data_IF_888696562290
#
_entry.id   IF_888696562290
#
_cell.length_a   1.000
_cell.length_b   1.000
_cell.length_c   1.000
_cell.angle_alpha   90.00
_cell.angle_beta   90.00
_cell.angle_gamma   90.00
#
_symmetry.space_group_name_H-M   'P 1'
#
loop_
_entity.id
_entity.type
_entity.pdbx_description
1 polymer ?
#
# COMPACT_ATOMS: atom_id res chain seq x y z
N UNK A 1 -34.75 -1.88 14.75
CA UNK A 1 -34.29 -0.83 13.74
C UNK A 1 -32.59 -0.43 13.27
N UNK A 2 -32.01 -0.87 12.61
CA UNK A 2 -31.08 -0.64 11.98
C UNK A 2 -31.09 -0.24 10.57
N UNK A 3 -30.92 1.08 10.67
CA UNK A 3 -30.71 1.76 9.24
C UNK A 3 -29.16 1.72 9.12
N UNK A 4 -29.16 1.39 7.56
CA UNK A 4 -27.74 1.56 7.00
C UNK A 4 -27.20 2.88 7.01
N UNK A 5 -26.69 3.28 7.48
CA UNK A 5 -25.85 4.66 6.81
C UNK A 5 -24.75 3.51 5.77
N UNK A 6 -24.94 3.65 4.31
CA UNK A 6 -24.36 3.41 3.57
C UNK A 6 -23.64 4.63 3.00
N UNK A 7 -22.24 4.55 3.90
CA UNK A 7 -21.34 5.54 3.54
C UNK A 7 -21.12 5.09 1.76
N UNK A 8 -20.50 6.19 1.01
CA UNK A 8 -20.11 5.98 -0.39
C UNK A 8 -18.86 5.46 -0.03
N UNK A 9 -18.44 4.85 0.09
CA UNK A 9 -16.91 4.64 -0.16
C UNK A 9 -16.39 5.06 -1.57
N UNK A 10 -14.88 5.42 -1.55
CA UNK A 10 -14.33 6.51 -2.53
C UNK A 10 -14.48 5.66 -4.00
N UNK A 11 -15.39 4.72 -3.85
CA UNK A 11 -15.13 3.77 -4.93
C UNK A 11 -15.67 4.13 -6.32
N UNK A 12 -16.77 4.87 -6.58
CA UNK A 12 -17.45 5.69 -7.72
C UNK A 12 -17.39 7.01 -7.87
N UNK A 13 -16.09 7.43 -7.96
CA UNK A 13 -15.43 8.59 -8.23
C UNK A 13 -14.83 8.51 -9.72
N UNK A 14 -15.32 9.58 -10.72
CA UNK A 14 -15.08 9.53 -12.01
C UNK A 14 -13.53 9.83 -12.54
N UNK A 15 -12.59 9.13 -12.84
CA UNK A 15 -11.57 8.98 -12.77
C UNK A 15 -10.79 10.06 -13.37
N UNK A 16 -11.85 10.76 -14.25
CA UNK A 16 -11.12 12.33 -14.52
C UNK A 16 -11.33 13.52 -13.22
N UNK A 17 -11.88 13.24 -12.13
CA UNK A 17 -11.91 13.53 -10.88
C UNK A 17 -11.73 13.15 -9.90
N UNK A 18 -10.12 12.41 -10.00
CA UNK A 18 -9.36 11.35 -9.12
C UNK A 18 -9.29 12.76 -7.92
N UNK A 19 -8.77 14.09 -8.15
CA UNK A 19 -8.27 14.86 -6.96
C UNK A 19 -9.14 14.97 -6.22
N UNK A 20 -10.46 15.07 -6.20
CA UNK A 20 -11.31 15.25 -5.43
C UNK A 20 -11.76 14.18 -4.48
N UNK A 21 -11.13 12.72 -5.06
CA UNK A 21 -11.69 11.91 -3.70
C UNK A 21 -11.05 11.81 -2.44
N UNK A 22 -9.37 12.74 -2.47
CA UNK A 22 -9.08 13.07 -0.73
C UNK A 22 -10.11 13.89 -0.48
N UNK A 23 -10.84 14.93 -0.58
CA UNK A 23 -11.56 15.99 -0.35
C UNK A 23 -12.55 15.37 0.34
N UNK A 24 -13.53 14.50 -0.61
CA UNK A 24 -14.57 13.83 0.36
C UNK A 24 -14.36 12.95 1.08
N UNK A 25 -13.14 12.01 1.28
CA UNK A 25 -13.04 11.45 2.18
C UNK A 25 -12.67 12.46 3.89
N UNK A 26 -11.56 13.13 3.49
CA UNK A 26 -11.80 14.30 4.71
C UNK A 26 -13.38 14.77 5.00
N UNK A 27 -13.73 15.25 4.07
CA UNK A 27 -15.40 15.44 4.48
C UNK A 27 -15.87 14.55 5.28
N UNK A 28 -15.88 13.43 5.19
CA UNK A 28 -16.43 11.91 5.66
C UNK A 28 -15.94 11.90 7.29
N UNK A 29 -14.89 11.76 7.32
CA UNK A 29 -14.23 11.99 8.66
C UNK A 29 -14.16 13.43 9.51
N UNK A 30 -14.28 14.22 8.94
CA UNK A 30 -14.93 15.32 9.81
C UNK A 30 -16.18 15.50 10.42
N UNK A 31 -17.14 14.99 9.68
CA UNK A 31 -18.67 15.28 9.91
C UNK A 31 -19.28 15.05 11.30
N UNK A 32 -18.41 13.68 11.99
CA UNK A 32 -18.52 13.53 13.25
C UNK A 32 -18.17 14.61 14.41
N UNK A 33 -17.34 15.50 14.18
CA UNK A 33 -16.41 16.26 15.03
C UNK A 33 -16.68 18.02 14.71
N UNK A 34 -17.09 18.38 13.22
CA UNK A 34 -16.92 19.52 12.90
C UNK A 34 -18.08 19.47 11.44
N UNK A 35 -19.03 19.47 11.45
CA UNK A 35 -20.16 19.37 10.20
C UNK A 35 -20.42 20.52 9.90
N UNK A 36 -20.24 21.53 10.14
CA UNK A 36 -20.10 22.86 9.22
C UNK A 36 -18.52 22.50 7.90
N UNK A 37 -17.52 22.23 8.73
CA UNK A 37 -16.19 22.38 8.07
C UNK A 37 -16.35 21.31 7.02
N UNK A 38 -16.85 20.10 7.67
CA UNK A 38 -17.15 19.10 6.93
C UNK A 38 -18.19 19.18 5.41
N UNK A 39 -19.21 19.89 5.46
CA UNK A 39 -19.79 20.67 4.85
C UNK A 39 -19.15 21.73 3.83
N UNK A 40 -18.32 22.41 3.95
CA UNK A 40 -17.84 23.40 3.17
C UNK A 40 -16.67 22.33 2.59
N UNK A 41 -16.06 21.27 2.91
CA UNK A 41 -15.31 20.17 1.92
C UNK A 41 -16.10 19.67 0.90
N UNK A 42 -17.51 19.55 0.99
CA UNK A 42 -18.16 18.69 0.27
C UNK A 42 -19.11 19.88 -0.90
N UNK A 43 -19.01 20.96 -0.44
CA UNK A 43 -19.07 22.40 -0.99
C UNK A 43 -18.17 22.48 -2.10
N UNK A 44 -16.79 22.67 -1.55
CA UNK A 44 -15.35 23.31 -2.59
C UNK A 44 -15.78 21.67 -3.22
N UNK A 45 -15.51 20.36 -3.04
CA UNK A 45 -15.50 19.39 -3.78
C UNK A 45 -16.75 19.25 -4.70
N UNK A 46 -17.70 19.87 -4.59
CA UNK A 46 -18.23 20.34 -6.06
C UNK A 46 -18.19 21.45 -6.83
N UNK A 47 -17.27 22.38 -6.57
CA UNK A 47 -17.04 23.58 -6.96
C UNK A 47 -16.00 23.10 -8.08
N UNK A 48 -14.72 22.33 -7.32
CA UNK A 48 -13.69 21.77 -8.13
C UNK A 48 -14.36 21.00 -9.20
N UNK A 49 -14.78 20.29 -8.98
CA UNK A 49 -15.48 19.21 -10.11
C UNK A 49 -16.34 20.08 -11.08
N UNK A 50 -17.32 21.05 -11.24
CA UNK A 50 -17.53 22.18 -11.57
C UNK A 50 -16.64 22.89 -12.97
N UNK A 51 -15.44 22.80 -12.09
CA UNK A 51 -14.31 23.86 -12.67
C UNK A 51 -13.57 22.76 -13.43
N UNK A 52 -13.38 21.41 -13.15
CA UNK A 52 -12.34 20.15 -13.85
C UNK A 52 -13.24 20.08 -15.40
N UNK A 53 -14.70 20.00 -15.55
CA UNK A 53 -15.72 19.67 -16.47
C UNK A 53 -16.45 20.45 -16.45
N UNK A 54 -16.96 21.64 -16.75
CA UNK A 54 -17.54 22.74 -16.74
C UNK A 54 -18.93 22.44 -17.68
N UNK A 55 -18.87 21.67 -18.90
CA UNK A 55 -19.92 21.41 -19.62
C UNK A 55 -20.34 19.17 -19.25
N UNK A 56 -19.82 19.13 -18.05
CA UNK A 56 -20.23 17.93 -17.37
C UNK A 56 -20.18 16.86 -18.96
N UNK A 57 -19.38 16.94 -19.50
CA UNK A 57 -19.05 15.87 -20.35
C UNK A 57 -18.53 14.64 -20.02
N UNK A 58 -17.60 14.46 -19.37
CA UNK A 58 -16.63 13.14 -18.70
C UNK A 58 -17.99 12.21 -18.58
N UNK A 59 -17.16 10.60 -18.81
CA UNK A 59 -17.90 9.49 -18.51
C UNK A 59 -18.38 9.72 -16.81
N UNK A 60 -19.89 9.86 -16.36
CA UNK A 60 -20.30 9.70 -15.01
C UNK A 60 -20.23 10.92 -14.77
N UNK A 61 -19.48 12.05 -14.52
CA UNK A 61 -19.39 13.25 -14.37
C UNK A 61 -20.74 14.05 -13.60
N UNK A 62 -21.34 13.95 -14.83
CA UNK A 62 -22.60 14.25 -14.79
C UNK A 62 -23.38 13.52 -12.96
N UNK A 63 -23.66 12.74 -13.59
CA UNK A 63 -23.95 11.52 -12.39
C UNK A 63 -23.46 12.03 -10.94
N UNK A 64 -22.00 12.25 -10.78
CA UNK A 64 -21.65 12.59 -9.72
C UNK A 64 -21.88 13.58 -8.91
N UNK A 65 -21.92 14.69 -10.08
CA UNK A 65 -22.44 16.09 -9.67
C UNK A 65 -23.52 16.06 -8.84
N UNK A 66 -24.75 15.27 -9.92
CA UNK A 66 -25.68 15.36 -9.46
C UNK A 66 -26.35 14.55 -7.85
N UNK A 67 -25.67 13.30 -7.67
CA UNK A 67 -25.67 12.62 -6.39
C UNK A 67 -24.85 13.63 -5.37
N UNK A 68 -23.65 14.20 -5.48
CA UNK A 68 -22.99 15.08 -4.44
C UNK A 68 -23.96 16.13 -4.43
N UNK A 69 -24.35 16.84 -4.96
CA UNK A 69 -25.24 17.59 -4.64
C UNK A 69 -26.34 18.06 -4.17
N UNK A 70 -27.32 16.08 -4.74
CA UNK A 70 -28.25 15.21 -3.60
C UNK A 70 -28.00 15.44 -2.53
N UNK A 71 -26.42 15.08 -2.10
CA UNK A 71 -26.26 14.80 -1.09
C UNK A 71 -25.85 16.14 -0.10
N UNK A 72 -25.29 17.12 -0.51
CA UNK A 72 -25.49 18.41 -0.26
C UNK A 72 -26.85 18.42 0.32
N UNK A 73 -28.02 18.36 -0.20
CA UNK A 73 -29.40 18.63 -0.19
C UNK A 73 -30.02 17.62 1.21
N UNK A 74 -29.85 16.32 1.16
CA UNK A 74 -30.13 15.36 2.16
C UNK A 74 -29.81 15.14 3.22
N UNK A 75 -28.66 16.42 3.82
CA UNK A 75 -28.06 16.24 5.81
C UNK A 75 -29.10 16.86 5.83
N UNK A 76 -30.25 17.48 5.40
CA UNK A 76 -31.22 18.05 6.29
C UNK A 76 -32.44 16.89 6.24
N UNK A 77 -32.97 16.40 7.44
CA UNK A 77 -34.74 16.26 7.34
C UNK A 77 -34.77 16.80 8.51
N UNK A 78 -36.50 17.29 8.82
CA UNK A 78 -37.84 16.31 8.16
C UNK A 78 -38.47 17.59 7.42
N UNK A 79 -39.52 16.78 6.45
CA UNK A 79 -40.75 17.47 5.91
C UNK A 79 -41.14 18.30 4.92
N UNK A 80 -41.12 18.23 3.59
CA UNK A 80 -42.53 18.31 3.09
C UNK A 80 -43.04 17.73 1.82
N UNK A 81 -43.96 17.18 1.22
CA UNK A 81 -44.24 16.65 0.02
C UNK A 81 -44.55 17.87 -0.79
N UNK A 82 -44.80 17.10 -2.35
CA UNK A 82 -45.40 17.65 -3.74
C UNK A 82 -44.57 19.21 -3.92
N UNK A 83 -44.39 19.15 -5.01
CA UNK A 83 -45.01 18.73 -6.33
C UNK A 83 -43.71 18.71 -7.86
N UNK A 84 -44.12 17.82 -8.35
CA UNK A 84 -43.38 17.86 -9.64
C UNK A 84 -43.59 18.76 -10.65
N UNK A 85 -42.31 18.90 -11.68
CA UNK A 85 -42.02 19.39 -12.93
C UNK A 85 -42.66 20.96 -13.76
N UNK A 86 -41.11 21.59 -13.89
CA UNK A 86 -41.05 22.39 -15.21
C UNK A 86 -39.71 21.62 -15.20
N UNK A 87 -39.19 21.34 -16.46
CA UNK A 87 -38.05 21.22 -17.06
C UNK A 87 -37.87 22.32 -18.16
N UNK A 88 -37.12 23.40 -18.10
CA UNK A 88 -36.25 23.65 -18.61
C UNK A 88 -35.60 25.54 -18.39
N UNK A 89 -35.70 25.74 -17.35
CA UNK A 89 -35.31 27.00 -17.34
C UNK A 89 -34.85 27.51 -15.89
N UNK A 90 -34.37 26.52 -14.99
CA UNK A 90 -34.11 26.51 -13.18
C UNK A 90 -32.73 26.62 -12.65
N UNK A 91 -32.27 26.05 -13.67
CA UNK A 91 -30.30 26.15 -13.49
C UNK A 91 -29.83 27.41 -12.77
N UNK A 92 -30.34 28.40 -12.69
CA UNK A 92 -29.37 29.19 -11.94
C UNK A 92 -30.53 29.91 -10.93
N UNK A 93 -31.70 30.14 -10.76
CA UNK A 93 -32.29 30.47 -9.88
C UNK A 93 -32.41 29.30 -8.81
N UNK A 94 -32.74 28.21 -9.18
CA UNK A 94 -32.49 26.97 -7.78
C UNK A 94 -31.67 26.87 -7.80
N UNK A 95 -30.36 27.04 -8.16
CA UNK A 95 -29.05 27.76 -7.50
C UNK A 95 -28.85 28.35 -6.50
N UNK A 96 -29.79 29.26 -6.75
CA UNK A 96 -29.34 30.38 -5.37
C UNK A 96 -30.62 30.29 -4.83
N UNK A 97 -31.48 29.53 -4.43
CA UNK A 97 -32.66 29.39 -3.88
C UNK A 97 -31.62 28.04 -2.98
N UNK A 98 -31.69 27.00 -3.48
CA UNK A 98 -31.32 25.89 -2.70
C UNK A 98 -30.16 25.85 -1.86
N UNK A 99 -28.92 26.59 -2.32
CA UNK A 99 -27.92 27.02 -2.05
C UNK A 99 -28.09 27.68 -0.05
N UNK A 100 -29.06 28.56 -0.23
CA UNK A 100 -29.54 29.58 0.40
C UNK A 100 -30.20 28.68 1.64
N UNK A 101 -31.23 27.66 1.72
CA UNK A 101 -32.13 26.61 1.85
C UNK A 101 -31.00 25.66 3.31
N UNK A 102 -29.70 25.27 2.16
CA UNK A 102 -28.98 24.15 3.05
C UNK A 102 -27.99 25.19 3.96
N UNK A 103 -27.71 26.06 3.56
CA UNK A 103 -26.79 27.00 4.46
C UNK A 103 -27.53 27.27 5.94
N UNK A 104 -28.64 27.39 6.70
CA UNK A 104 -29.59 27.41 7.62
C UNK A 104 -29.22 26.45 8.69
N UNK A 105 -28.90 25.29 8.40
CA UNK A 105 -29.06 24.02 9.02
C UNK A 105 -27.65 23.51 9.37
N UNK A 106 -26.79 23.98 8.85
CA UNK A 106 -25.67 23.78 9.49
C UNK A 106 -24.86 25.19 9.52
N UNK A 107 -25.15 26.18 9.76
CA UNK A 107 -25.46 27.51 10.49
C UNK A 107 -25.30 27.09 11.89
N UNK A 108 -26.82 26.54 12.45
CA UNK A 108 -27.04 26.03 13.96
C UNK A 108 -25.65 25.53 14.19
N UNK A 109 -25.03 24.79 13.55
CA UNK A 109 -23.75 24.04 14.06
C UNK A 109 -22.59 24.96 14.45
N UNK A 110 -22.58 26.33 14.04
CA UNK A 110 -21.67 27.12 13.57
C UNK A 110 -21.08 27.65 14.79
N UNK A 111 -19.69 27.81 14.59
CA UNK A 111 -19.10 28.06 16.21
C UNK A 111 -18.34 28.96 16.15
N UNK A 112 -17.94 29.53 14.81
CA UNK A 112 -17.36 31.13 14.50
C UNK A 112 -18.37 32.29 14.09
N UNK A 113 -18.21 33.22 13.80
CA UNK A 113 -18.56 34.26 13.21
C UNK A 113 -19.00 33.92 11.47
N UNK A 114 -17.63 33.86 10.98
CA UNK A 114 -17.76 33.45 9.86
C UNK A 114 -16.98 31.44 9.06
N UNK A 115 -17.56 31.33 7.60
CA UNK A 115 -16.53 30.36 7.32
C UNK A 115 -15.10 30.11 7.39
N UNK A 116 -15.24 31.32 6.71
CA UNK A 116 -12.99 31.92 7.24
C UNK A 116 -13.09 31.41 8.40
N UNK A 117 -13.28 31.94 9.62
CA UNK A 117 -12.87 31.80 10.42
C UNK A 117 -12.43 30.51 11.09
N UNK A 118 -14.36 29.71 10.88
CA UNK A 118 -14.71 28.23 11.33
C UNK A 118 -13.41 27.53 10.78
N UNK A 119 -12.75 27.79 9.55
CA UNK A 119 -12.06 26.85 8.63
C UNK A 119 -10.88 27.37 9.03
N UNK A 120 -10.05 28.84 9.17
CA UNK A 120 -8.65 29.13 9.95
C UNK A 120 -8.60 28.39 10.77
N UNK A 121 -10.31 28.51 11.97
CA UNK A 121 -9.65 28.03 13.64
C UNK A 121 -9.03 26.40 13.84
N UNK A 122 -10.54 25.72 12.64
CA UNK A 122 -9.78 24.58 12.60
C UNK A 122 -8.61 24.07 12.23
N UNK A 123 -8.13 24.20 11.30
CA UNK A 123 -6.62 24.45 10.50
C UNK A 123 -5.85 24.73 11.57
N UNK A 124 -5.66 25.67 12.43
CA UNK A 124 -4.62 25.86 13.48
C UNK A 124 -4.52 24.63 14.69
N UNK A 125 -6.10 24.33 15.09
CA UNK A 125 -6.07 23.02 15.39
C UNK A 125 -5.94 22.18 14.99
N UNK A 126 -6.17 21.88 14.04
CA UNK A 126 -4.99 20.49 13.24
C UNK A 126 -3.94 20.37 13.51
N UNK A 127 -3.40 21.77 12.81
CA UNK A 127 -1.92 21.73 12.72
C UNK A 127 -0.88 21.47 13.78
N UNK A 128 -1.88 21.93 15.02
CA UNK A 128 -0.89 22.18 16.44
C UNK A 128 -1.26 20.70 17.10
N UNK A 129 -2.29 19.96 17.18
CA UNK A 129 -2.75 18.62 17.71
C UNK A 129 -2.40 17.51 16.74
N UNK A 130 -2.53 17.81 15.41
CA UNK A 130 -1.92 16.55 14.77
C UNK A 130 -0.60 16.93 13.83
N UNK A 131 -0.29 17.33 13.35
CA UNK A 131 0.96 17.68 13.02
C UNK A 131 2.13 18.46 13.71
N UNK A 132 2.03 19.02 14.62
CA UNK A 132 3.49 19.35 15.66
C UNK A 132 3.40 17.97 16.26
N UNK A 133 2.03 17.67 16.99
CA UNK A 133 2.37 16.16 17.62
C UNK A 133 2.82 15.19 17.18
N UNK A 134 2.72 15.21 16.14
CA UNK A 134 3.25 13.77 15.40
C UNK A 134 4.55 14.21 15.13
N UNK A 135 4.88 15.07 14.54
CA UNK A 135 6.70 15.68 14.31
C UNK A 135 7.16 15.14 15.78
N UNK A 136 6.49 15.62 16.87
CA UNK A 136 7.66 16.14 18.04
C UNK A 136 7.63 14.55 18.53
N UNK A 137 6.82 13.34 17.86
CA UNK A 137 7.06 11.86 18.50
C UNK A 137 8.18 11.45 17.80
N UNK A 138 9.08 10.46 18.56
CA UNK A 138 9.75 9.76 18.54
C UNK A 138 9.68 8.45 17.70
N UNK A 139 8.73 8.07 17.13
CA UNK A 139 8.47 7.12 16.30
C UNK A 139 6.80 7.37 15.94
N UNK A 140 6.56 8.56 15.11
CA UNK A 140 5.61 8.78 14.70
C UNK A 140 5.32 7.87 12.98
N UNK A 141 4.70 7.21 13.00
CA UNK A 141 4.14 6.27 11.87
C UNK A 141 3.94 7.60 10.52
N UNK A 142 4.52 7.37 9.67
CA UNK A 142 4.86 7.98 8.75
C UNK A 142 3.74 8.20 7.73
N UNK A 143 3.05 7.06 8.07
CA UNK A 143 1.50 6.97 7.01
C UNK A 143 1.11 7.74 7.69
N UNK A 144 0.67 7.66 8.77
CA UNK A 144 -0.02 8.51 9.59
C UNK A 144 0.11 9.99 9.61
N UNK A 145 1.62 10.35 9.39
CA UNK A 145 2.02 12.01 8.83
C UNK A 145 1.57 12.38 7.91
N UNK A 146 1.78 11.70 6.59
CA UNK A 146 1.72 11.47 5.42
C UNK A 146 0.25 11.91 5.08
N UNK A 147 -0.75 11.61 5.64
CA UNK A 147 -2.11 10.94 5.95
C UNK A 147 -2.59 12.52 6.43
N UNK A 148 -1.63 13.15 7.69
CA UNK A 148 -1.83 14.42 8.08
C UNK A 148 -1.70 15.72 7.31
N UNK A 149 0.04 15.37 6.42
CA UNK A 149 0.42 16.57 5.54
C UNK A 149 -0.85 17.05 4.40
N UNK A 150 -1.12 15.97 3.89
CA UNK A 150 -2.02 15.73 3.04
C UNK A 150 -3.49 16.52 3.11
N UNK A 151 -4.09 16.28 4.66
CA UNK A 151 -4.94 16.37 4.90
C UNK A 151 -4.94 17.70 4.91
N UNK A 152 -3.61 18.57 5.54
CA UNK A 152 -3.78 19.85 5.84
C UNK A 152 -3.46 20.75 5.03
N UNK A 153 -2.79 20.27 3.40
CA UNK A 153 -3.03 21.02 1.80
C UNK A 153 -4.09 21.11 1.79
N UNK A 154 -5.45 20.14 1.56
CA UNK A 154 -6.93 20.17 1.18
C UNK A 154 -7.25 21.03 2.49
N UNK A 155 -7.76 21.11 3.53
CA UNK A 155 -7.67 22.30 4.36
C UNK A 155 -7.55 23.62 4.28
N UNK A 156 -6.13 23.91 3.52
CA UNK A 156 -5.67 25.18 3.58
C UNK A 156 -6.69 25.50 1.89
N UNK A 157 -6.20 24.74 1.27
CA UNK A 157 -6.96 24.68 0.00
C UNK A 157 -8.62 25.22 -0.22
N UNK A 158 -9.06 24.63 0.98
CA UNK A 158 -10.69 24.80 1.40
C UNK A 158 -11.04 26.52 1.70
N UNK A 159 -9.86 26.37 2.39
CA UNK A 159 -9.90 27.99 3.53
C UNK A 159 -9.55 29.36 2.71
N UNK A 160 -8.62 29.04 1.53
CA UNK A 160 -8.23 29.72 0.55
C UNK A 160 -9.22 30.27 -0.37
N UNK A 161 -10.61 29.34 -0.80
CA UNK A 161 -11.52 29.44 -1.62
C UNK A 161 -12.62 30.36 -0.61
N UNK A 162 -12.70 29.75 0.94
CA UNK A 162 -13.72 30.34 1.30
C UNK A 162 -13.28 32.03 2.08
N UNK A 163 -12.51 32.37 1.86
CA UNK A 163 -11.67 33.67 2.36
C UNK A 163 -12.10 34.01 0.95
N UNK A 164 -11.69 33.89 0.03
CA UNK A 164 -12.11 34.50 -1.69
C UNK A 164 -13.21 35.21 -2.04
N UNK A 165 -14.54 34.10 -1.87
CA UNK A 165 -15.85 33.76 -2.14
C UNK A 165 -16.71 35.12 -0.44
N UNK A 166 -16.40 35.08 0.64
CA UNK A 166 -16.26 35.92 1.55
C UNK A 166 -15.67 37.22 1.25
N UNK A 167 -14.69 37.86 0.57
CA UNK A 167 -14.15 38.44 -0.16
C UNK A 167 -13.20 39.19 1.07
N UNK A 168 -12.65 38.56 1.74
CA UNK A 168 -11.79 38.73 2.73
C UNK A 168 -10.12 38.88 2.63
N UNK A 169 -9.57 40.49 2.39
CA UNK A 169 -8.57 40.50 1.78
C UNK A 169 -7.48 39.38 2.11
N UNK A 170 -7.23 39.16 3.44
CA UNK A 170 -5.76 38.44 4.12
C UNK A 170 -6.65 37.34 4.74
N UNK A 171 -5.28 35.99 4.45
CA UNK A 171 -5.49 35.02 5.22
C UNK A 171 -4.31 35.14 6.46
N UNK A 172 -4.04 35.03 7.94
CA UNK A 172 -3.21 35.12 9.11
C UNK A 172 -1.94 34.94 8.65
N UNK A 173 -0.71 35.17 8.47
CA UNK A 173 0.20 35.04 8.43
C UNK A 173 0.80 33.75 9.01
N UNK A 174 0.39 33.75 10.24
CA UNK A 174 1.04 32.41 11.02
C UNK A 174 0.51 31.15 9.91
N UNK A 175 -0.96 31.55 9.72
CA UNK A 175 -1.32 30.35 8.75
C UNK A 175 -1.06 29.77 7.09
N UNK A 176 -0.46 31.38 6.86
CA UNK A 176 0.55 31.47 5.66
C UNK A 176 1.95 30.42 5.88
N UNK A 177 2.19 31.02 6.91
CA UNK A 177 3.83 30.07 7.48
C UNK A 177 3.76 28.66 7.24
N UNK A 178 2.29 28.12 8.40
CA UNK A 178 2.24 26.79 8.61
C UNK A 178 2.25 26.45 7.22
N UNK A 179 1.04 27.15 6.08
CA UNK A 179 0.84 26.12 4.92
C UNK A 179 2.15 25.77 3.97
N UNK A 180 2.90 27.33 4.23
CA UNK A 180 4.56 26.83 3.43
C UNK A 180 4.59 25.30 3.96
N UNK A 181 5.16 25.55 5.27
CA UNK A 181 5.42 23.82 6.07
C UNK A 181 4.99 23.11 5.50
N UNK A 182 3.76 23.08 5.52
CA UNK A 182 3.08 22.04 4.74
C UNK A 182 3.57 21.27 3.42
N UNK A 183 3.18 22.65 2.75
CA UNK A 183 3.61 22.23 0.97
C UNK A 183 4.81 21.53 0.86
N UNK A 184 6.14 21.79 1.68
CA UNK A 184 7.79 21.63 1.83
C UNK A 184 7.39 20.16 2.17
N UNK A 185 6.92 19.99 3.14
CA UNK A 185 6.81 18.31 3.85
C UNK A 185 5.99 17.65 2.85
N UNK A 186 4.45 17.89 2.00
CA UNK A 186 3.79 17.21 1.40
C UNK A 186 4.97 16.23 0.13
N UNK A 187 6.06 17.06 -0.63
CA UNK A 187 6.77 16.62 -1.45
C UNK A 187 7.40 14.82 -0.70
N UNK A 188 7.88 15.35 0.59
CA UNK A 188 8.74 14.45 1.45
C UNK A 188 7.98 13.35 1.96
N UNK A 189 6.47 13.42 2.08
CA UNK A 189 5.75 12.55 2.61
C UNK A 189 4.41 11.96 1.63
N UNK A 190 5.21 11.97 0.04
CA UNK A 190 4.02 11.81 -1.05
C UNK A 190 4.39 10.21 -0.17
N UNK A 191 2.70 9.80 -0.76
CA UNK A 191 2.39 8.44 -0.97
C UNK A 191 2.78 7.44 -1.97
N UNK A 192 4.62 6.82 -1.29
CA UNK A 192 4.76 6.04 -2.38
C UNK A 192 4.64 5.12 -2.91
N UNK A 193 5.18 4.60 -4.83
CA UNK A 193 4.87 3.27 -4.85
C UNK A 193 5.38 2.13 -4.84
N UNK A 194 6.69 2.66 -3.86
CA UNK A 194 7.58 1.73 -3.33
C UNK A 194 7.61 1.95 -2.05
N UNK A 195 7.53 1.20 -0.88
CA UNK A 195 7.71 1.00 0.43
C UNK A 195 9.13 1.29 0.99
N UNK A 196 9.08 2.67 1.15
CA UNK A 196 10.20 3.22 1.82
C UNK A 196 10.77 1.95 2.85
N UNK A 197 12.40 1.66 3.00
CA UNK A 197 13.06 1.47 4.07
C UNK A 197 12.94 2.58 5.28
N UNK A 198 12.07 2.80 6.14
CA UNK A 198 11.55 3.36 7.18
C UNK A 198 12.06 2.21 8.29
N UNK A 199 12.81 2.60 9.50
CA UNK A 199 12.80 2.31 10.75
C UNK A 199 12.01 1.41 11.20
N UNK A 200 11.08 1.96 11.34
CA UNK A 200 9.30 1.40 11.85
C UNK A 200 9.16 0.07 11.12
N UNK A 201 9.87 -0.10 9.60
CA UNK A 201 9.69 -1.41 9.08
C UNK A 201 10.25 -2.64 9.69
N UNK A 202 11.64 -2.42 10.17
CA UNK A 202 12.70 -2.76 10.86
C UNK A 202 11.54 -3.58 12.18
N UNK A 203 10.87 -3.53 12.49
CA UNK A 203 10.35 -3.62 14.03
C UNK A 203 9.09 -4.30 13.46
N UNK A 204 8.26 -5.51 12.41
CA UNK A 204 7.26 -6.19 11.91
C UNK A 204 7.34 -7.51 12.66
N UNK A 205 6.25 -7.91 13.38
CA UNK A 205 6.27 -8.75 13.93
C UNK A 205 6.83 -10.55 13.53
N UNK A 206 6.51 -10.18 12.17
CA UNK A 206 7.46 -11.93 11.47
C UNK A 206 8.13 -12.36 12.33
N UNK A 207 9.53 -11.39 12.35
CA UNK A 207 10.96 -11.88 13.08
C UNK A 207 10.40 -12.32 14.53
N UNK A 208 9.37 -12.51 14.71
CA UNK A 208 9.02 -13.16 16.41
C UNK A 208 8.80 -14.62 16.39
N UNK A 209 8.28 -15.16 14.91
CA UNK A 209 7.53 -16.28 15.28
C UNK A 209 8.44 -17.39 14.69
N UNK A 210 8.44 -18.24 15.55
CA UNK A 210 8.98 -20.08 15.49
C UNK A 210 9.15 -20.30 14.26
N UNK A 211 10.24 -21.10 13.88
CA UNK A 211 10.25 -21.55 12.53
C UNK A 211 9.09 -22.32 12.36
N UNK A 212 8.95 -23.13 13.05
CA UNK A 212 7.82 -24.58 13.68
C UNK A 212 6.27 -23.89 13.05
N UNK A 213 6.23 -22.69 13.63
CA UNK A 213 4.95 -21.87 13.48
C UNK A 213 4.80 -21.61 11.92
N UNK A 214 5.63 -21.15 11.34
CA UNK A 214 5.86 -21.08 9.71
C UNK A 214 5.75 -22.34 8.96
N UNK A 215 6.41 -23.69 8.99
CA UNK A 215 6.21 -24.74 8.23
C UNK A 215 4.56 -25.15 8.60
N UNK A 216 4.24 -24.84 9.59
CA UNK A 216 3.00 -25.41 10.03
C UNK A 216 2.29 -24.38 9.05
N UNK A 217 2.16 -23.08 8.85
CA UNK A 217 1.20 -22.26 8.01
C UNK A 217 1.40 -22.40 6.20
N UNK A 218 2.84 -22.07 6.17
CA UNK A 218 3.28 -22.68 4.82
C UNK A 218 2.29 -23.99 4.15
N UNK A 219 2.42 -24.93 5.41
CA UNK A 219 2.09 -26.09 4.48
C UNK A 219 0.38 -26.38 4.45
N UNK A 220 -0.33 -25.59 5.57
CA UNK A 220 -1.77 -25.03 5.53
C UNK A 220 -1.75 -24.59 4.03
N UNK A 221 -0.84 -23.57 3.47
CA UNK A 221 -1.06 -22.45 2.36
C UNK A 221 -0.82 -23.48 1.50
N UNK A 222 -0.59 -24.43 1.20
CA UNK A 222 0.16 -25.00 0.01
C UNK A 222 -0.81 -26.43 -0.06
N UNK A 223 -1.12 -26.56 0.73
CA UNK A 223 -2.46 -27.68 0.72
C UNK A 223 -3.88 -26.86 0.40
N UNK A 224 -4.41 -25.94 0.60
CA UNK A 224 -5.41 -25.42 0.05
C UNK A 224 -5.23 -24.75 -0.89
N UNK A 225 -3.96 -24.17 -1.67
CA UNK A 225 -3.75 -24.02 -3.21
C UNK A 225 -3.99 -25.13 -3.68
N UNK A 226 -3.47 -26.23 -3.45
CA UNK A 226 -3.37 -27.43 -4.20
C UNK A 226 -4.96 -27.79 -4.48
N UNK A 227 -5.73 -28.00 -3.21
CA UNK A 227 -7.19 -28.68 -3.30
C UNK A 227 -8.01 -27.61 -4.07
N UNK A 228 -8.24 -26.23 -4.11
CA UNK A 228 -8.74 -25.18 -4.16
C UNK A 228 -8.21 -25.51 -5.99
N UNK A 229 -7.42 -25.48 -6.95
CA UNK A 229 -7.03 -25.60 -8.41
C UNK A 229 -7.70 -27.49 -8.07
N UNK A 230 -7.47 -28.28 -7.30
CA UNK A 230 -7.85 -29.91 -7.88
C UNK A 230 -9.42 -29.66 -7.47
N UNK A 231 -10.06 -29.09 -6.94
CA UNK A 231 -11.62 -29.09 -7.16
C UNK A 231 -12.53 -28.45 -8.42
N UNK A 232 -11.48 -27.42 -8.88
CA UNK A 232 -12.09 -26.82 -10.27
C UNK A 232 -11.61 -27.51 -11.29
N UNK A 233 -11.00 -28.31 -10.97
CA UNK A 233 -10.72 -29.23 -12.58
C UNK A 233 -11.89 -30.26 -12.44
N UNK A 234 -13.11 -30.90 -11.48
CA UNK A 234 -13.79 -31.61 -11.68
C UNK A 234 -13.46 -33.09 -11.76
N UNK A 235 -12.82 -33.68 -10.81
CA UNK A 235 -11.88 -34.82 -10.87
C UNK A 235 -13.28 -36.37 -10.65
N UNK A 236 -12.93 -37.01 -11.58
CA UNK A 236 -14.03 -38.31 -11.89
C UNK A 236 -13.73 -38.47 -10.35
N UNK A 237 -14.97 -39.28 -10.54
CA UNK A 237 -15.53 -40.06 -8.90
C UNK A 237 -14.15 -40.51 -8.62
N UNK A 238 -13.56 -41.78 -9.45
CA UNK A 238 -13.02 -42.81 -8.85
C UNK A 238 -11.55 -42.55 -8.62
N UNK A 239 -11.32 -40.67 -8.59
CA UNK A 239 -9.75 -40.00 -9.05
C UNK A 239 -9.44 -39.17 -7.57
N UNK A 240 -10.63 -39.38 -6.65
CA UNK A 240 -11.22 -38.66 -5.59
C UNK A 240 -9.78 -38.78 -4.43
N UNK A 241 -9.21 -40.01 -4.53
CA UNK A 241 -8.14 -39.97 -3.35
C UNK A 241 -7.06 -39.80 -3.53
N UNK A 242 -6.48 -39.14 -5.15
CA UNK A 242 -5.15 -38.81 -5.80
C UNK A 242 -5.38 -37.44 -5.70
N UNK A 243 -4.55 -36.97 -6.06
CA UNK A 243 -4.08 -35.24 -6.00
C UNK A 243 -3.84 -35.33 -7.41
N UNK A 244 -4.95 -34.75 -8.27
CA UNK A 244 -4.44 -34.73 -9.96
C UNK A 244 -3.26 -33.68 -10.39
N UNK A 245 -2.48 -34.24 -11.33
CA UNK A 245 -0.57 -33.40 -11.69
C UNK A 245 -1.64 -32.29 -12.30
N UNK A 246 -2.50 -32.10 -12.89
CA UNK A 246 -2.95 -31.06 -13.54
C UNK A 246 -2.78 -29.69 -12.78
N UNK A 247 -3.34 -29.95 -11.72
CA UNK A 247 -3.48 -28.95 -10.52
C UNK A 247 -2.16 -28.79 -9.70
N UNK A 248 -1.52 -29.56 -9.86
CA UNK A 248 0.23 -29.39 -9.16
C UNK A 248 0.33 -28.50 -10.43
N UNK A 249 0.39 -28.98 -11.73
CA UNK A 249 1.27 -28.32 -12.60
C UNK A 249 0.55 -26.57 -12.67
N UNK A 250 -0.64 -26.41 -12.03
CA UNK A 250 -1.05 -24.93 -12.20
C UNK A 250 -0.73 -24.25 -11.18
N UNK A 251 -0.66 -24.67 -10.19
CA UNK A 251 0.50 -24.42 -9.15
C UNK A 251 1.65 -23.93 -9.50
N UNK A 252 2.19 -25.02 -9.39
CA UNK A 252 3.99 -24.98 -9.80
C UNK A 252 3.93 -23.80 -10.88
N UNK A 253 2.95 -23.41 -12.01
CA UNK A 253 3.45 -22.57 -12.97
C UNK A 253 3.21 -21.51 -12.61
N UNK A 254 2.41 -21.08 -11.65
CA UNK A 254 1.77 -19.95 -11.31
C UNK A 254 2.73 -19.05 -10.58
N UNK A 255 3.61 -20.12 -9.29
CA UNK A 255 4.15 -20.09 -8.23
C UNK A 255 5.98 -19.79 -8.62
N UNK A 256 6.25 -20.72 -9.66
CA UNK A 256 7.30 -20.16 -10.15
C UNK A 256 7.59 -19.01 -11.31
N UNK A 257 6.87 -18.47 -11.64
CA UNK A 257 6.77 -17.39 -13.22
C UNK A 257 7.65 -17.00 -12.74
N UNK A 258 7.85 -15.70 -11.88
CA UNK A 258 8.87 -15.00 -11.55
C UNK A 258 10.33 -15.26 -12.03
N UNK A 259 10.28 -16.78 -11.02
CA UNK A 259 11.24 -17.57 -11.07
C UNK A 259 11.99 -17.84 -12.15
N UNK A 260 11.09 -18.55 -13.05
CA UNK A 260 11.72 -19.00 -14.40
C UNK A 260 11.85 -17.70 -15.17
N UNK A 261 11.13 -17.04 -15.22
CA UNK A 261 11.36 -14.98 -16.11
C UNK A 261 12.90 -14.79 -15.71
N UNK A 262 13.19 -14.62 -13.96
CA UNK A 262 14.71 -14.03 -13.65
C UNK A 262 15.84 -15.03 -14.11
N UNK A 263 15.60 -16.42 -14.03
CA UNK A 263 16.47 -17.26 -14.39
C UNK A 263 17.01 -16.84 -16.18
N UNK A 264 15.78 -17.01 -16.82
CA UNK A 264 15.90 -16.53 -18.12
C UNK A 264 16.27 -14.62 -18.03
N UNK A 265 16.29 -14.23 -17.55
CA UNK A 265 16.72 -13.09 -18.10
C UNK A 265 18.03 -12.36 -17.68
N UNK A 266 18.95 -13.61 -16.78
CA UNK A 266 19.98 -13.53 -15.88
C UNK A 266 20.66 -14.75 -17.24
N UNK A 267 20.15 -15.24 -17.95
CA UNK A 267 20.71 -16.29 -18.92
C UNK A 267 21.17 -17.54 -18.09
N UNK A 268 20.62 -18.25 -17.52
CA UNK A 268 20.68 -19.16 -16.45
C UNK A 268 19.60 -19.91 -16.42
N UNK A 269 20.11 -21.62 -16.50
CA UNK A 269 19.13 -22.65 -16.30
C UNK A 269 18.63 -22.24 -14.81
N UNK A 270 17.25 -23.08 -14.80
CA UNK A 270 16.60 -23.07 -13.17
C UNK A 270 17.13 -24.31 -12.73
N UNK A 271 17.16 -24.28 -11.32
CA UNK A 271 17.30 -24.96 -10.01
C UNK A 271 16.08 -26.25 -10.23
N UNK A 272 15.13 -25.92 -11.35
CA UNK A 272 13.57 -26.79 -10.90
C UNK A 272 14.21 -28.48 -11.92
N UNK A 273 15.05 -29.45 -11.31
CA UNK A 273 14.91 -30.18 -11.66
C UNK A 273 13.89 -31.42 -11.47
N UNK A 274 13.81 -31.91 -12.68
CA UNK A 274 12.31 -33.22 -12.13
C UNK A 274 12.60 -34.83 -12.47
N UNK A 275 12.40 -35.66 -11.81
CA UNK A 275 13.03 -37.23 -12.49
C UNK A 275 12.40 -37.80 -13.56
N UNK A 276 13.10 -39.04 -14.15
CA UNK A 276 11.40 -39.65 -15.10
C UNK A 276 10.63 -40.21 -14.41
N UNK A 277 10.47 -40.41 -13.19
CA UNK A 277 8.78 -41.13 -12.99
C UNK A 277 8.35 -40.34 -12.56
N UNK A 278 6.91 -40.52 -13.37
CA UNK A 278 5.76 -39.61 -12.82
C UNK A 278 5.28 -39.43 -11.42
N UNK A 279 5.74 -40.32 -10.31
CA UNK A 279 5.05 -40.26 -9.10
C UNK A 279 6.20 -39.24 -8.51
N UNK A 280 7.31 -39.71 -8.60
CA UNK A 280 8.82 -38.88 -8.43
C UNK A 280 8.47 -37.34 -8.88
N UNK A 281 8.09 -37.27 -9.96
CA UNK A 281 8.06 -35.65 -10.97
C UNK A 281 6.73 -34.91 -9.42
N UNK A 282 5.65 -35.64 -9.55
CA UNK A 282 4.18 -34.71 -8.64
C UNK A 282 4.98 -34.67 -6.93
N UNK A 283 5.78 -35.52 -6.53
CA UNK A 283 6.52 -35.01 -5.35
C UNK A 283 7.45 -34.10 -5.41
N UNK A 284 8.02 -34.17 -6.48
CA UNK A 284 9.80 -32.89 -6.39
C UNK A 284 8.90 -31.52 -6.42
N UNK A 285 7.54 -31.95 -7.95
CA UNK A 285 7.32 -30.46 -8.02
C UNK A 285 6.70 -29.71 -6.19
N UNK A 286 6.09 -30.36 -5.64
CA UNK A 286 5.79 -30.41 -3.99
C UNK A 286 6.54 -30.03 -3.50
N UNK A 287 7.71 -30.75 -3.48
CA UNK A 287 8.71 -30.37 -2.31
C UNK A 287 9.29 -28.73 -2.90
N UNK A 288 9.61 -29.04 -4.42
CA UNK A 288 10.15 -27.49 -4.55
C UNK A 288 8.99 -25.98 -3.99
N UNK A 289 7.41 -26.20 -4.53
CA UNK A 289 6.75 -25.75 -3.88
C UNK A 289 6.97 -25.02 -2.35
N UNK A 290 7.04 -26.26 -1.72
CA UNK A 290 7.44 -25.79 -0.06
C UNK A 290 8.47 -25.55 0.12
N UNK A 291 9.51 -25.71 -0.27
CA UNK A 291 10.94 -24.68 -0.19
C UNK A 291 10.80 -23.37 -0.55
N UNK A 292 9.87 -23.26 -1.97
CA UNK A 292 9.63 -21.58 -2.04
C UNK A 292 8.91 -21.28 -1.14
N UNK A 293 7.76 -21.54 -0.34
CA UNK A 293 7.19 -21.01 0.36
C UNK A 293 7.26 -21.13 1.92
N UNK A 294 7.84 -21.64 2.47
CA UNK A 294 9.20 -21.68 3.48
C UNK A 294 9.79 -19.97 3.39
N UNK A 295 10.83 -20.21 2.10
CA UNK A 295 11.62 -19.40 2.22
C UNK A 295 11.03 -18.01 2.00
N UNK A 296 9.58 -17.68 1.22
CA UNK A 296 8.84 -16.77 1.82
C UNK A 296 8.33 -16.16 2.78
N UNK A 297 7.86 -17.34 3.81
CA UNK A 297 7.43 -17.29 5.02
C UNK A 297 8.38 -16.83 5.70
N UNK A 298 9.60 -17.06 6.02
CA UNK A 298 11.00 -16.64 6.69
C UNK A 298 11.44 -15.33 6.56
N UNK A 299 11.13 -15.02 5.12
CA UNK A 299 11.59 -14.23 4.37
C UNK A 299 11.33 -12.68 4.88
N UNK A 300 10.05 -12.35 5.42
CA UNK A 300 9.16 -11.26 6.13
C UNK A 300 9.55 -10.26 5.14
N UNK A 301 10.09 -9.19 5.04
CA UNK A 301 10.38 -7.97 4.31
C UNK A 301 11.28 -8.26 2.81
N UNK A 302 11.86 -8.94 2.82
CA UNK A 302 12.99 -9.47 1.61
C UNK A 302 11.49 -10.12 0.25
N UNK A 303 10.54 -10.12 0.77
CA UNK A 303 9.21 -10.38 -0.07
C UNK A 303 9.10 -9.34 -1.37
N UNK A 304 9.54 -8.08 -0.80
CA UNK A 304 9.22 -7.13 -1.39
C UNK A 304 11.22 -7.03 -2.09
N UNK A 305 11.82 -7.55 -2.41
CA UNK A 305 13.01 -7.94 -3.25
C UNK A 305 13.10 -9.51 -3.74
N UNK A 306 11.83 -9.35 -5.16
CA UNK A 306 11.55 -10.65 -5.57
C UNK A 306 12.36 -11.10 -6.64
N UNK A 307 13.70 -10.87 -6.99
CA UNK A 307 14.79 -11.31 -7.23
C UNK A 307 15.67 -11.41 -6.64
N UNK A 308 15.89 -10.99 -5.50
CA UNK A 308 16.62 -11.54 -3.91
C UNK A 308 16.34 -12.63 -3.33
N UNK A 309 14.76 -12.67 -3.41
CA UNK A 309 14.21 -14.50 -3.22
C UNK A 309 14.35 -15.58 -4.28
N UNK A 310 14.33 -14.93 -5.63
CA UNK A 310 14.82 -16.04 -6.54
C UNK A 310 16.39 -16.56 -6.56
N UNK A 311 17.25 -15.47 -6.18
CA UNK A 311 18.55 -15.85 -6.04
C UNK A 311 18.38 -17.03 -4.53
N UNK A 312 18.34 -16.51 -3.68
CA UNK A 312 17.95 -17.30 -2.41
C UNK A 312 17.67 -18.60 -3.07
N UNK A 313 15.92 -18.58 -3.52
CA UNK A 313 15.66 -20.38 -4.02
C UNK A 313 16.27 -20.71 -4.84
N UNK A 314 17.39 -19.98 -6.00
CA UNK A 314 17.83 -20.96 -6.72
C UNK A 314 19.08 -21.67 -6.34
N UNK A 315 19.46 -20.88 -5.47
CA UNK A 315 20.82 -22.32 -4.77
C UNK A 315 20.46 -22.93 -3.76
N UNK A 316 19.17 -23.09 -3.19
CA UNK A 316 18.50 -23.59 -2.30
C UNK A 316 17.94 -24.66 -3.05
N UNK A 317 17.65 -24.86 -4.06
CA UNK A 317 17.07 -25.83 -4.69
C UNK A 317 17.58 -26.46 -5.45
N UNK A 318 18.94 -25.60 -6.04
CA UNK A 318 20.14 -26.80 -6.29
C UNK A 318 20.82 -27.88 -5.19
N UNK A 319 20.88 -27.24 -4.05
CA UNK A 319 21.52 -27.70 -2.91
C UNK A 319 20.35 -29.05 -2.55
N UNK A 320 18.79 -29.16 -2.63
CA UNK A 320 17.80 -29.75 -2.56
C UNK A 320 18.10 -30.70 -3.49
N UNK A 321 18.38 -30.50 -5.08
CA UNK A 321 18.33 -31.66 -5.99
C UNK A 321 19.34 -32.05 -5.63
N UNK A 322 20.82 -31.47 -5.00
CA UNK A 322 22.21 -32.75 -4.83
C UNK A 322 21.95 -33.70 -3.35
N UNK A 323 20.66 -33.31 -2.37
CA UNK A 323 20.14 -34.07 -1.80
C UNK A 323 19.67 -35.09 -1.74
N UNK A 324 18.32 -34.75 -2.66
CA UNK A 324 17.41 -35.88 -2.76
C UNK A 324 18.25 -36.92 -4.26
N UNK A 325 19.35 -36.35 -4.98
CA UNK A 325 20.10 -37.44 -5.37
C UNK A 325 20.92 -38.05 -4.86
N UNK A 326 21.46 -37.71 -4.03
CA UNK A 326 22.67 -38.43 -3.02
C UNK A 326 22.49 -39.04 -2.20
N UNK A 327 20.88 -39.62 -1.88
CA UNK A 327 20.78 -40.58 -0.16
C UNK A 327 20.65 -41.38 -0.42
N UNK A 328 22.40 -42.12 -1.00
CA UNK A 328 22.56 -43.62 -0.91
C UNK A 328 23.49 -43.83 0.56
N UNK A 329 23.23 -43.46 1.46
CA UNK A 329 23.98 -43.19 2.58
C UNK A 329 23.54 -43.01 3.88
N UNK A 330 22.31 -42.45 3.75
CA UNK A 330 21.12 -42.33 4.78
C UNK A 330 21.94 -41.54 6.11
N UNK A 331 22.95 -40.60 5.48
CA UNK A 331 23.16 -39.75 6.68
C UNK A 331 22.23 -38.27 7.04
N UNK A 332 22.36 -37.61 7.63
CA UNK A 332 21.73 -36.73 7.75
C UNK A 332 22.52 -35.25 7.20
N UNK A 333 22.44 -35.17 5.53
CA UNK A 333 23.39 -34.15 5.09
C UNK A 333 22.84 -33.03 5.12
N UNK A 334 23.56 -31.99 5.75
CA UNK A 334 23.39 -30.45 6.72
C UNK A 334 23.28 -29.56 5.42
N UNK A 335 22.78 -28.70 5.32
CA UNK A 335 22.30 -27.67 4.25
C UNK A 335 23.92 -26.50 4.23
N UNK A 336 24.71 -25.95 3.22
CA UNK A 336 25.52 -25.47 3.04
C UNK A 336 25.99 -24.09 4.18
N UNK A 337 24.79 -23.65 4.51
CA UNK A 337 24.61 -22.74 5.80
C UNK A 337 24.59 -23.39 6.94
N UNK A 338 24.64 -24.35 7.07
CA UNK A 338 24.65 -25.59 8.31
C UNK A 338 23.74 -25.84 8.41
N UNK A 339 23.53 -26.39 10.19
CA UNK A 339 21.89 -27.27 10.58
C UNK A 339 21.97 -27.07 12.02
N UNK A 340 22.23 -26.55 12.44
CA UNK A 340 21.97 -25.73 13.91
C UNK A 340 20.19 -24.95 13.84
N UNK A 341 19.65 -24.71 15.19
CA UNK A 341 18.55 -23.81 15.27
C UNK A 341 18.76 -22.67 14.67
N UNK A 342 17.51 -22.29 14.02
CA UNK A 342 17.72 -20.68 13.08
C UNK A 342 19.07 -20.61 12.24
N UNK A 343 19.74 -21.71 11.52
CA UNK A 343 20.85 -21.36 11.05
C UNK A 343 19.93 -20.55 9.88
N UNK A 344 19.24 -20.93 8.90
CA UNK A 344 18.53 -20.33 7.86
C UNK A 344 18.36 -19.09 8.16
N UNK A 345 17.20 -18.43 9.20
CA UNK A 345 17.47 -16.96 9.64
C UNK A 345 18.73 -16.05 9.63
N UNK A 346 19.25 -16.75 10.86
CA UNK A 346 21.01 -16.07 11.02
C UNK A 346 21.93 -16.13 10.02
N UNK A 347 22.07 -16.91 9.23
CA UNK A 347 22.91 -17.06 7.88
C UNK A 347 22.29 -16.49 6.87
N UNK A 348 20.97 -16.84 6.36
CA UNK A 348 21.12 -16.43 5.21
C UNK A 348 19.94 -15.02 5.16
N UNK A 349 19.04 -15.05 6.36
CA UNK A 349 17.76 -13.71 6.28
C UNK A 349 18.55 -12.29 6.63
N UNK A 350 19.46 -13.24 7.51
CA UNK A 350 19.78 -11.76 8.70
C UNK A 350 21.15 -11.33 7.81
N UNK A 351 22.15 -11.21 7.41
CA UNK A 351 23.39 -10.78 6.90
C UNK A 351 22.72 -9.32 5.39
N UNK A 352 20.88 -10.22 5.26
CA UNK A 352 20.68 -9.08 3.62
C UNK A 352 20.21 -8.32 4.71
N UNK A 353 18.96 -8.53 5.77
CA UNK A 353 18.32 -7.34 6.90
C UNK A 353 19.47 -6.47 7.37
N UNK A 354 20.36 -7.35 7.61
CA UNK A 354 21.66 -5.68 8.15
C UNK A 354 21.66 -4.64 7.05
N UNK A 355 22.30 -5.36 5.73
CA UNK A 355 22.27 -4.49 4.35
C UNK A 355 21.13 -3.62 4.72
N UNK A 356 19.32 -4.01 4.47
CA UNK A 356 18.64 -3.14 4.24
C UNK A 356 18.40 -2.27 5.95
N UNK A 357 19.06 -2.77 6.73
CA UNK A 357 18.84 -1.66 7.90
C UNK A 357 19.77 -0.58 8.26
N UNK A 358 21.22 -0.84 7.53
CA UNK A 358 22.14 0.07 7.45
C UNK A 358 21.67 1.33 6.23
N UNK A 359 21.32 0.22 5.55
CA UNK A 359 20.77 1.72 4.29
C UNK A 359 19.16 2.70 4.59
N UNK A 360 18.57 2.02 5.37
CA UNK A 360 17.42 2.22 6.18
C UNK A 360 17.97 3.54 7.43
N UNK A 361 18.96 3.23 8.10
CA UNK A 361 19.66 4.31 8.80
C UNK A 361 20.12 5.25 8.23
N UNK A 362 20.61 5.12 6.92
CA UNK A 362 21.65 6.34 6.57
C UNK A 362 20.25 7.14 5.78
N UNK A 363 19.35 6.79 6.01
CA UNK A 363 17.88 8.00 5.23
C UNK A 363 17.45 9.27 6.72
N UNK A 364 18.43 9.19 7.36
CA UNK A 364 18.35 9.69 8.69
C UNK A 364 16.59 9.94 9.01
N UNK A 365 15.99 9.06 9.29
CA UNK A 365 14.76 8.58 9.95
C UNK A 365 13.17 9.08 8.57
N UNK A 366 14.20 9.37 7.63
CA UNK A 366 13.72 10.09 6.19
C UNK A 366 13.61 11.60 6.01
N UNK A 367 14.59 12.04 6.77
CA UNK A 367 14.69 13.69 6.56
C UNK A 367 16.17 13.76 5.66
N UNK A 368 16.13 12.75 5.04
CA UNK A 368 17.57 12.99 4.16
C UNK A 368 16.56 13.04 2.92
N UNK A 369 17.57 14.16 1.70
CA UNK A 369 16.57 14.29 0.48
C UNK A 369 16.44 12.94 -0.26
N UNK A 370 15.63 13.50 -1.11
CA UNK A 370 15.07 12.46 -1.76
C UNK A 370 16.14 11.19 -3.05
N UNK A 371 16.81 12.11 -3.03
CA UNK A 371 18.33 11.47 -4.28
C UNK A 371 18.73 10.80 -3.29
N UNK A 372 19.20 11.24 -2.14
CA UNK A 372 20.19 10.10 -1.01
C UNK A 372 19.37 8.70 -0.30
N UNK A 373 18.61 8.49 -0.85
CA UNK A 373 17.51 7.58 0.31
C UNK A 373 17.60 6.64 -0.57
N UNK A 374 17.99 5.22 0.02
CA UNK A 374 17.93 3.57 -0.47
C UNK A 374 16.60 3.21 -0.32
N UNK A 375 15.90 2.25 -1.22
CA UNK A 375 14.43 1.54 -1.01
C UNK A 375 15.10 0.42 -1.39
N UNK A 376 13.56 -0.66 -1.67
CA UNK A 376 13.97 -2.04 -1.05
C UNK A 376 14.33 -2.49 -2.88
N UNK A 377 13.57 -1.71 -3.94
CA UNK A 377 14.23 -2.21 -5.69
C UNK A 377 15.43 -1.69 -5.69
N UNK A 378 16.29 -0.87 -5.57
CA UNK A 378 17.45 -0.06 -5.38
C UNK A 378 18.65 -1.16 -4.74
N UNK A 379 18.36 -1.83 -3.96
CA UNK A 379 18.65 -3.52 -3.34
C UNK A 379 18.36 -4.35 -4.03
N UNK A 380 16.94 -4.79 -5.04
CA UNK A 380 16.84 -5.44 -5.92
C UNK A 380 17.61 -5.25 -7.04
N UNK A 381 18.12 -4.12 -7.48
CA UNK A 381 18.59 -3.97 -8.68
C UNK A 381 20.27 -4.85 -8.43
N UNK A 382 20.65 -5.28 -7.66
CA UNK A 382 21.81 -5.98 -7.52
C UNK A 382 21.61 -7.21 -7.91
N UNK A 383 20.22 -8.06 -7.70
CA UNK A 383 19.90 -9.30 -8.01
C UNK A 383 19.36 -9.24 -9.68
N UNK A 384 19.78 -8.08 -10.63
CA UNK A 384 19.23 -8.21 -11.90
C UNK A 384 20.56 -8.29 -12.33
N UNK A 385 21.56 -8.31 -12.00
CA UNK A 385 22.47 -8.34 -12.34
C UNK A 385 23.24 -10.20 -12.48
N UNK A 386 24.15 -10.75 -13.38
CA UNK A 386 25.03 -11.74 -13.18
C UNK A 386 25.79 -11.73 -11.79
N UNK A 387 26.33 -10.57 -11.34
CA UNK A 387 27.04 -10.17 -9.83
C UNK A 387 26.39 -11.00 -9.23
N UNK A 388 25.22 -10.63 -8.83
CA UNK A 388 24.40 -11.06 -7.43
C UNK A 388 25.27 -13.23 -7.46
N UNK A 389 25.54 -14.21 -8.41
CA UNK A 389 26.15 -14.83 -8.42
C UNK A 389 27.59 -14.75 -7.98
N UNK A 390 28.18 -13.75 -7.96
CA UNK A 390 29.88 -13.78 -6.95
C UNK A 390 29.57 -13.10 -5.55
N UNK A 391 28.48 -13.53 -4.69
CA UNK A 391 27.69 -13.39 -3.40
C UNK A 391 27.91 -14.83 -3.55
N UNK A 392 27.86 -15.72 -3.67
CA UNK A 392 28.47 -17.25 -3.46
C UNK A 392 27.31 -17.66 -2.83
N UNK A 393 27.52 -19.28 -2.31
CA UNK A 393 26.41 -20.53 -1.54
C UNK A 393 27.29 -20.95 -0.76
N UNK A 394 27.37 -20.62 1.20
CA UNK A 394 26.53 -19.61 1.57
C UNK A 394 27.71 -18.43 1.06
N UNK A 395 25.95 -17.25 1.30
CA UNK A 395 26.68 -15.67 0.73
C UNK A 395 28.10 -15.53 1.59
N UNK A 396 29.05 -15.19 0.85
CA UNK A 396 30.11 -14.27 1.38
C UNK A 396 30.16 -12.55 1.63
N UNK A 397 30.28 -12.88 2.94
CA UNK A 397 30.49 -10.79 3.74
C UNK A 397 31.34 -9.94 2.59
N UNK A 398 31.49 -10.42 1.64
CA UNK A 398 32.90 -9.86 0.79
C UNK A 398 32.41 -9.09 -0.65
N UNK A 399 31.46 -9.56 -1.21
CA UNK A 399 30.28 -9.12 -2.18
C UNK A 399 30.32 -7.99 -1.75
N UNK A 400 29.98 -7.13 -3.06
CA UNK A 400 30.04 -5.32 -3.57
C UNK A 400 28.13 -5.07 -2.88
N UNK A 401 27.69 -6.20 -2.72
CA UNK A 401 25.82 -6.07 -2.29
C UNK A 401 26.33 -5.65 -0.34
N UNK A 402 27.39 -6.27 -0.01
CA UNK A 402 27.72 -6.09 1.64
C UNK A 402 28.07 -5.12 1.31
N UNK A 403 29.01 -4.12 0.87
CA UNK A 403 29.62 -2.80 0.63
C UNK A 403 28.97 -1.90 0.72
N UNK A 404 28.88 -0.61 0.97
CA UNK A 404 28.14 0.16 1.50
C UNK A 404 27.76 1.10 0.03
N UNK A 405 26.34 0.42 -0.67
CA UNK A 405 26.28 1.41 -2.03
C UNK A 405 26.00 3.09 -2.42
N UNK A 406 26.79 3.70 -0.94
CA UNK A 406 26.55 5.24 -1.03
C UNK A 406 28.21 5.41 -1.07
N UNK A 407 29.43 4.50 -0.82
CA UNK A 407 30.90 5.03 -0.51
C UNK A 407 31.37 5.35 -1.76
N UNK A 408 31.00 5.22 -2.81
CA UNK A 408 31.43 5.15 -4.34
C UNK A 408 31.12 6.74 -5.11
N UNK A 409 30.86 7.82 -4.05
CA UNK A 409 30.42 9.28 -5.08
C UNK A 409 31.04 9.86 -4.55
N UNK A 410 32.31 9.96 -4.30
CA UNK A 410 33.05 11.39 -3.65
C UNK A 410 33.73 11.77 -5.13
#
# INVERSE_FOLDING_TARGET
>A
MRGRMTTFSAEVLPSSLGSIASILRIATELESQRPRVAYLFRYYAFEKAHRLDQSSSGRGVRQFKIALLQRLQTLSKPILAHHAVVQLWTSAIQFWFAVDQDNESSLASRIKKTDALETESYYQHYYEHYIRALDHGKQADRAQLGKAYHTAGALFEVLCCVNKYEKLEEVAPEIIAAAGDVEEKKEIYAPYNSLPLDAAVSSQPIMQREERDNVRNQRGHLILLLANNHTRLHPKLESHNKLDERAVDAVMNKLFTNYKNWCRFLGRKHSLWLPQGPQEIQQRKIIYMGLYLLIWGEGANLRFMPECVCYIFHNMAYELHGLLAGNVTGENIKPSYGGDDEAFLRKVITPIYRVIDKEAKKSKDGKASNTDRCNYDDLNEYFWSSDCFFLGWSMRDVGDFYRSTCEEST
#
